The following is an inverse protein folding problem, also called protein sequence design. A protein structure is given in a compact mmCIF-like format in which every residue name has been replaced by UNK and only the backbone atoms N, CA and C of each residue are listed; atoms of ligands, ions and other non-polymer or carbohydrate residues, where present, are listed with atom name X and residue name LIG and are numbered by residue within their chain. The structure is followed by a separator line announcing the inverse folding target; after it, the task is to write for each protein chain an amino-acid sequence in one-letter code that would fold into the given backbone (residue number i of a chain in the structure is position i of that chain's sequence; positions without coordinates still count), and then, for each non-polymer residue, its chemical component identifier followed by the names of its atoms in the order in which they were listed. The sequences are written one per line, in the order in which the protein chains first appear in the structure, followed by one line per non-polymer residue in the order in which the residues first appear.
data_IF_060667828972
#
_entry.id   IF_060667828972
#
_cell.length_a   1.000
_cell.length_b   1.000
_cell.length_c   1.000
_cell.angle_alpha   90.00
_cell.angle_beta   90.00
_cell.angle_gamma   90.00
#
_symmetry.space_group_name_H-M   'P 1'
#
loop_
_entity.id
_entity.type
_entity.pdbx_description
1 polymer ?
#
# COMPACT_ATOMS: atom_id res chain seq x y z
N UNK A 1 41.76 -49.46 -67.65
CA UNK A 1 42.18 -48.79 -66.21
C UNK A 1 40.98 -48.03 -66.23
N UNK A 2 40.31 -48.25 -65.46
CA UNK A 2 39.04 -47.39 -65.24
C UNK A 2 38.94 -46.77 -63.38
N UNK A 3 39.12 -45.94 -63.26
CA UNK A 3 39.34 -45.51 -61.95
C UNK A 3 38.30 -44.37 -61.88
N UNK A 4 37.27 -45.44 -60.19
CA UNK A 4 36.16 -44.89 -59.85
C UNK A 4 36.26 -44.06 -59.06
N UNK A 5 36.21 -42.80 -59.18
CA UNK A 5 36.48 -41.64 -58.02
C UNK A 5 34.75 -41.91 -57.44
N UNK A 6 35.26 -42.42 -56.27
CA UNK A 6 34.58 -42.01 -54.65
C UNK A 6 34.75 -40.79 -54.14
N UNK A 7 34.03 -39.89 -54.59
CA UNK A 7 33.64 -38.55 -53.99
C UNK A 7 32.50 -39.11 -52.35
N UNK A 8 33.68 -38.81 -51.78
CA UNK A 8 33.44 -38.81 -49.83
C UNK A 8 32.58 -37.53 -49.77
N UNK A 9 31.38 -37.94 -49.59
CA UNK A 9 30.49 -36.69 -49.38
C UNK A 9 30.16 -36.66 -47.84
N UNK A 10 30.67 -35.87 -47.72
CA UNK A 10 30.83 -35.36 -45.72
C UNK A 10 29.47 -35.44 -45.55
N UNK A 11 28.91 -36.70 -45.12
CA UNK A 11 27.41 -36.21 -44.22
C UNK A 11 27.33 -34.85 -43.26
N UNK A 12 27.31 -33.31 -43.13
CA UNK A 12 27.43 -32.64 -42.40
C UNK A 12 26.12 -33.50 -41.11
N UNK A 13 26.57 -33.43 -39.87
CA UNK A 13 26.04 -34.03 -38.56
C UNK A 13 25.07 -33.19 -38.57
N UNK A 14 23.46 -33.46 -38.85
CA UNK A 14 22.46 -32.40 -38.57
C UNK A 14 22.64 -31.81 -36.97
N UNK A 15 23.12 -30.32 -37.22
CA UNK A 15 22.53 -29.81 -35.53
C UNK A 15 21.39 -29.02 -35.11
N UNK A 16 20.82 -29.72 -33.97
CA UNK A 16 19.51 -29.11 -33.44
C UNK A 16 19.59 -27.40 -33.15
N UNK A 17 18.46 -27.13 -33.64
CA UNK A 17 18.22 -25.52 -33.48
C UNK A 17 17.16 -25.37 -33.52
N UNK A 18 16.21 -24.43 -32.47
CA UNK A 18 15.09 -23.97 -32.33
C UNK A 18 15.16 -22.61 -31.81
N UNK A 19 13.88 -21.56 -32.44
CA UNK A 19 13.81 -20.93 -32.53
C UNK A 19 12.46 -20.48 -31.16
N UNK A 20 12.55 -19.05 -30.54
CA UNK A 20 10.93 -18.88 -29.64
C UNK A 20 10.99 -17.26 -30.20
N UNK A 21 9.38 -17.02 -30.00
CA UNK A 21 8.96 -15.94 -30.38
C UNK A 21 7.58 -15.97 -29.17
N UNK A 22 7.31 -15.11 -28.37
CA UNK A 22 5.97 -15.01 -27.75
C UNK A 22 5.67 -13.73 -28.10
N UNK A 23 4.04 -13.36 -27.46
CA UNK A 23 3.16 -12.44 -27.94
C UNK A 23 1.97 -12.31 -26.96
N UNK A 24 1.64 -11.17 -26.72
CA UNK A 24 2.50 -10.36 -26.56
C UNK A 24 3.76 -10.06 -25.38
N UNK A 25 4.55 -8.99 -26.12
CA UNK A 25 6.16 -8.96 -25.39
C UNK A 25 6.04 -8.58 -23.98
N UNK A 26 4.69 -7.73 -23.91
CA UNK A 26 4.19 -7.61 -21.73
C UNK A 26 2.80 -7.45 -22.27
N UNK A 27 2.89 -7.94 -20.48
CA UNK A 27 0.94 -8.29 -20.12
C UNK A 27 1.12 -7.46 -19.10
N UNK A 28 -0.21 -6.98 -18.88
CA UNK A 28 -0.84 -6.40 -17.72
C UNK A 28 -1.95 -6.92 -17.11
N UNK A 29 -1.31 -6.79 -15.71
CA UNK A 29 -2.47 -7.89 -14.78
C UNK A 29 -2.59 -6.72 -13.57
N UNK A 30 -4.00 -7.34 -13.22
CA UNK A 30 -4.58 -6.58 -12.14
C UNK A 30 -4.29 -7.40 -10.91
N UNK A 31 -3.97 -6.74 -9.66
CA UNK A 31 -3.66 -7.45 -8.25
C UNK A 31 -5.15 -7.08 -7.56
N UNK A 32 -5.85 -5.94 -7.70
CA UNK A 32 -6.79 -5.98 -6.89
C UNK A 32 -7.97 -7.18 -6.62
N UNK A 33 -8.82 -7.26 -5.63
CA UNK A 33 -9.32 -8.28 -5.07
C UNK A 33 -10.09 -8.97 -5.85
N UNK A 34 -10.70 -9.71 -6.38
CA UNK A 34 -11.83 -10.02 -7.89
C UNK A 34 -11.91 -9.89 -8.69
N UNK A 35 -10.79 -9.09 -9.22
CA UNK A 35 -10.84 -8.53 -10.70
C UNK A 35 -10.28 -9.78 -11.71
N UNK A 36 -11.19 -9.44 -12.83
CA UNK A 36 -11.08 -10.54 -13.78
C UNK A 36 -9.73 -10.81 -14.63
N UNK A 37 -9.48 -9.39 -14.58
CA UNK A 37 -7.79 -9.25 -15.13
C UNK A 37 -6.75 -9.49 -14.83
N UNK A 38 -6.64 -10.45 -13.91
CA UNK A 38 -5.47 -10.95 -12.83
C UNK A 38 -4.85 -12.28 -13.30
N UNK A 39 -5.24 -12.89 -14.69
CA UNK A 39 -4.93 -13.67 -15.71
C UNK A 39 -4.80 -13.72 -17.19
N UNK A 40 -4.20 -13.85 -18.05
CA UNK A 40 -3.57 -13.23 -18.85
C UNK A 40 -3.05 -14.63 -19.91
N UNK A 41 -3.06 -15.00 -21.29
CA UNK A 41 -2.33 -15.88 -22.09
C UNK A 41 -1.25 -15.21 -22.88
N UNK A 42 -0.37 -15.99 -22.82
CA UNK A 42 0.85 -15.19 -23.90
C UNK A 42 1.15 -16.56 -24.92
N UNK A 43 0.91 -16.42 -26.22
CA UNK A 43 1.17 -17.24 -27.19
C UNK A 43 2.28 -17.74 -27.28
N UNK A 44 3.36 -18.63 -27.28
CA UNK A 44 4.34 -18.85 -27.84
C UNK A 44 4.78 -19.79 -29.06
N UNK A 45 4.95 -19.05 -29.82
CA UNK A 45 5.91 -20.01 -31.69
C UNK A 45 6.92 -20.24 -31.08
N UNK A 46 7.09 -22.26 -31.49
CA UNK A 46 8.50 -22.62 -31.30
C UNK A 46 8.24 -23.27 -32.71
N UNK A 47 9.92 -22.43 -33.33
CA UNK A 47 10.29 -23.24 -34.41
C UNK A 47 11.35 -24.16 -34.76
N UNK A 48 10.98 -24.84 -35.59
CA UNK A 48 12.30 -25.81 -35.68
C UNK A 48 12.78 -25.76 -37.50
N UNK A 49 13.89 -24.81 -37.42
CA UNK A 49 14.47 -24.03 -38.76
C UNK A 49 15.08 -25.57 -39.51
N UNK A 50 15.19 -26.93 -38.91
CA UNK A 50 15.95 -27.78 -39.26
C UNK A 50 15.61 -28.21 -40.24
N UNK A 51 16.33 -29.39 -40.92
CA UNK A 51 15.65 -30.70 -42.07
C UNK A 51 15.26 -31.60 -41.03
N UNK A 52 15.57 -31.68 -40.27
CA UNK A 52 15.01 -33.04 -39.22
C UNK A 52 13.60 -32.66 -38.35
N UNK A 53 13.08 -33.72 -37.99
CA UNK A 53 12.27 -33.87 -36.43
C UNK A 53 12.83 -33.40 -35.46
N UNK A 54 12.16 -32.32 -34.66
CA UNK A 54 12.95 -32.39 -33.23
C UNK A 54 11.94 -32.62 -32.44
N UNK A 55 12.28 -32.69 -31.21
CA UNK A 55 11.26 -32.97 -29.92
C UNK A 55 12.32 -31.87 -28.56
N UNK A 56 11.06 -30.97 -28.60
CA UNK A 56 11.41 -29.76 -27.82
C UNK A 56 10.38 -29.64 -26.28
N UNK A 57 11.27 -29.67 -25.44
CA UNK A 57 10.79 -29.29 -24.34
C UNK A 57 10.31 -27.78 -23.96
N UNK A 58 9.40 -27.41 -23.63
CA UNK A 58 9.11 -25.71 -23.22
C UNK A 58 8.74 -25.74 -22.01
N UNK A 59 9.65 -24.51 -21.49
CA UNK A 59 8.93 -24.04 -19.78
C UNK A 59 9.19 -22.68 -19.49
N UNK A 60 8.19 -22.25 -18.63
CA UNK A 60 8.03 -21.02 -18.16
C UNK A 60 9.02 -20.89 -16.92
N UNK A 61 9.43 -19.58 -16.71
CA UNK A 61 9.60 -18.97 -15.61
C UNK A 61 9.96 -17.82 -15.16
N UNK A 62 9.47 -17.26 -14.09
CA UNK A 62 9.09 -15.91 -13.36
C UNK A 62 9.57 -15.50 -12.11
N UNK A 63 9.34 -14.49 -11.59
CA UNK A 63 9.50 -13.74 -10.72
C UNK A 63 8.29 -14.72 -9.27
N UNK A 64 8.49 -14.81 -8.34
CA UNK A 64 7.93 -15.65 -7.12
C UNK A 64 6.09 -14.77 -7.14
N UNK A 65 5.70 -13.99 -8.02
CA UNK A 65 4.51 -13.39 -7.96
C UNK A 65 3.75 -13.65 -8.49
N UNK A 66 4.20 -14.38 -9.79
CA UNK A 66 3.08 -15.12 -11.03
C UNK A 66 3.38 -16.76 -10.86
N UNK A 67 1.97 -16.76 -10.95
CA UNK A 67 1.91 -18.78 -11.43
C UNK A 67 2.09 -18.44 -12.94
N UNK A 68 2.79 -20.08 -13.20
CA UNK A 68 2.92 -19.87 -15.03
C UNK A 68 2.36 -21.44 -15.07
N UNK A 69 1.22 -21.42 -15.71
CA UNK A 69 0.55 -22.74 -16.10
C UNK A 69 0.98 -22.80 -17.50
N UNK A 70 1.33 -24.02 -18.16
CA UNK A 70 1.23 -24.26 -19.26
C UNK A 70 0.64 -24.98 -19.90
N UNK A 71 -0.62 -24.69 -20.56
CA UNK A 71 -1.55 -24.75 -21.19
C UNK A 71 -1.60 -25.63 -22.28
N UNK A 72 -0.78 -26.02 -23.29
CA UNK A 72 -0.82 -27.34 -24.34
C UNK A 72 0.29 -28.20 -23.84
N UNK A 73 1.04 -28.53 -22.52
CA UNK A 73 1.77 -28.95 -21.95
C UNK A 73 3.31 -28.36 -22.09
N UNK A 74 4.24 -29.59 -22.35
CA UNK A 74 5.48 -28.84 -21.91
C UNK A 74 6.82 -29.96 -23.06
N UNK A 75 6.03 -30.47 -24.12
CA UNK A 75 6.69 -31.22 -24.83
C UNK A 75 6.12 -31.21 -26.07
N UNK A 76 6.65 -31.04 -27.16
CA UNK A 76 6.44 -31.01 -28.40
C UNK A 76 7.37 -31.48 -29.40
N UNK A 77 6.39 -32.00 -30.46
CA UNK A 77 7.17 -32.70 -31.79
C UNK A 77 7.09 -31.42 -32.66
N UNK A 78 8.41 -31.20 -33.44
CA UNK A 78 8.26 -29.84 -34.13
C UNK A 78 8.89 -30.83 -35.45
N UNK A 79 7.80 -30.91 -36.87
CA UNK A 79 8.38 -31.69 -37.77
C UNK A 79 9.21 -30.75 -38.78
N UNK A 80 10.63 -30.93 -39.22
CA UNK A 80 11.12 -30.38 -40.20
C UNK A 80 10.96 -28.90 -41.17
N UNK A 81 11.22 -27.75 -40.52
CA UNK A 81 10.88 -26.39 -40.86
C UNK A 81 9.70 -26.16 -40.66
N UNK A 82 8.84 -26.83 -39.38
CA UNK A 82 7.53 -26.52 -39.01
C UNK A 82 8.09 -25.54 -37.84
N UNK A 83 6.45 -25.17 -37.63
CA UNK A 83 6.09 -24.24 -36.03
C UNK A 83 5.43 -24.90 -35.22
N UNK A 84 4.96 -25.25 -34.13
CA UNK A 84 3.64 -25.22 -33.24
C UNK A 84 3.17 -23.94 -32.12
N UNK A 85 2.24 -23.58 -31.82
CA UNK A 85 2.11 -22.85 -30.44
C UNK A 85 1.43 -23.48 -29.71
N UNK A 86 2.49 -22.68 -28.50
CA UNK A 86 2.20 -23.14 -27.04
C UNK A 86 1.76 -22.26 -26.15
N UNK A 87 0.38 -22.39 -25.81
CA UNK A 87 -0.13 -21.16 -25.30
C UNK A 87 0.53 -21.37 -23.21
N UNK A 88 0.97 -20.53 -22.89
CA UNK A 88 1.34 -19.99 -21.22
C UNK A 88 -0.21 -19.12 -20.59
N UNK A 89 -0.86 -19.94 -19.47
CA UNK A 89 -1.22 -19.06 -18.62
C UNK A 89 -0.43 -18.10 -17.60
N UNK A 90 -0.66 -16.72 -17.64
CA UNK A 90 -0.01 -16.41 -16.56
C UNK A 90 -0.78 -15.69 -15.36
N UNK A 91 -0.60 -15.66 -14.05
CA UNK A 91 -2.08 -15.26 -13.42
C UNK A 91 -0.55 -14.42 -12.06
N UNK A 92 -1.79 -13.41 -11.63
CA UNK A 92 -1.07 -13.14 -10.29
C UNK A 92 -1.89 -12.74 -9.38
N UNK A 93 -1.13 -12.78 -7.97
CA UNK A 93 -1.97 -13.45 -6.81
C UNK A 93 -2.79 -11.49 -6.37
N UNK A 94 -3.50 -12.16 -5.56
CA UNK A 94 -4.23 -10.70 -5.53
C UNK A 94 -3.44 -9.83 -4.01
N UNK A 95 -3.42 -8.26 -3.90
CA UNK A 95 -2.32 -8.18 -3.27
C UNK A 95 -1.18 -7.84 -3.83
N UNK A 96 -0.66 -8.51 -5.10
CA UNK A 96 0.64 -8.43 -5.43
C UNK A 96 0.78 -6.90 -5.87
N UNK A 97 2.35 -6.14 -5.31
CA UNK A 97 2.50 -4.69 -5.39
C UNK A 97 2.97 -4.58 -6.31
N UNK A 98 2.66 -3.14 -7.07
CA UNK A 98 2.93 -2.57 -8.37
C UNK A 98 4.10 -2.62 -8.72
N UNK A 99 4.76 -3.04 -9.61
CA UNK A 99 5.83 -3.51 -10.26
C UNK A 99 6.22 -3.88 -11.64
N UNK A 100 7.09 -3.80 -12.33
CA UNK A 100 7.63 -4.97 -13.75
C UNK A 100 7.85 -5.73 -13.21
N UNK A 101 8.08 -6.94 -14.03
CA UNK A 101 8.75 -8.21 -13.39
C UNK A 101 8.97 -9.09 -14.97
N UNK A 102 9.99 -10.07 -14.57
CA UNK A 102 10.57 -10.82 -16.24
C UNK A 102 10.42 -12.21 -15.47
N UNK A 103 9.13 -12.49 -16.84
CA UNK A 103 9.07 -13.91 -17.51
C UNK A 103 9.48 -14.39 -18.15
N UNK A 104 10.26 -15.57 -18.16
CA UNK A 104 11.48 -16.06 -19.17
C UNK A 104 10.57 -17.64 -19.33
N UNK A 105 10.79 -17.47 -21.12
CA UNK A 105 10.03 -18.84 -21.87
C UNK A 105 11.50 -19.26 -22.22
N UNK A 106 11.56 -20.98 -21.95
CA UNK A 106 12.68 -21.32 -22.42
C UNK A 106 12.54 -22.70 -23.37
N UNK A 107 12.80 -22.52 -24.67
CA UNK A 107 12.71 -24.05 -25.34
C UNK A 107 14.41 -24.50 -25.42
N UNK A 108 13.93 -25.75 -25.50
CA UNK A 108 15.13 -27.06 -25.50
C UNK A 108 14.96 -27.90 -26.32
N UNK A 109 15.80 -28.29 -27.31
CA UNK A 109 15.91 -29.87 -27.85
C UNK A 109 16.30 -30.57 -27.32
N UNK A 110 15.24 -31.83 -27.37
CA UNK A 110 15.53 -32.79 -26.38
C UNK A 110 15.86 -33.80 -26.85
N UNK A 111 15.40 -34.13 -28.84
CA UNK A 111 15.71 -35.64 -29.32
C UNK A 111 15.62 -34.69 -30.73
N UNK A 112 16.14 -35.36 -31.92
CA UNK A 112 16.04 -35.14 -33.33
C UNK A 112 15.97 -35.92 -34.07
N UNK A 113 15.54 -36.59 -34.44
CA UNK A 113 14.80 -37.98 -35.19
C UNK A 113 14.68 -39.16 -34.24
N UNK A 114 13.99 -38.84 -32.94
CA UNK A 114 14.32 -39.82 -32.11
C UNK A 114 15.38 -40.13 -31.42
N UNK A 115 16.37 -39.27 -31.45
CA UNK A 115 17.81 -39.50 -30.36
C UNK A 115 18.21 -38.19 -29.92
N UNK A 116 18.51 -38.71 -29.10
CA UNK A 116 19.65 -37.14 -28.10
C UNK A 116 20.21 -36.83 -29.59
N UNK A 117 20.39 -35.40 -29.48
CA UNK A 117 21.74 -34.02 -30.44
C UNK A 117 22.83 -34.15 -29.72
N UNK A 118 23.51 -34.47 -31.12
CA UNK A 118 25.17 -34.13 -29.82
C UNK A 118 25.24 -32.89 -29.57
N UNK A 119 24.61 -31.71 -29.33
CA UNK A 119 24.96 -30.42 -29.48
C UNK A 119 23.48 -30.17 -28.32
N UNK A 120 23.08 -29.59 -27.03
CA UNK A 120 21.56 -29.22 -26.44
C UNK A 120 21.59 -27.53 -27.57
N UNK A 121 20.58 -27.76 -28.20
CA UNK A 121 19.84 -26.19 -28.74
C UNK A 121 19.37 -25.78 -27.66
N UNK A 122 18.50 -24.69 -27.06
CA UNK A 122 18.44 -24.09 -25.99
C UNK A 122 18.17 -22.53 -26.66
N UNK A 123 16.85 -21.89 -26.55
CA UNK A 123 16.52 -21.25 -27.18
C UNK A 123 15.92 -20.19 -25.87
N UNK A 124 15.73 -18.95 -25.66
CA UNK A 124 15.08 -17.90 -24.38
C UNK A 124 14.13 -16.85 -24.87
N UNK A 125 13.32 -16.41 -24.50
CA UNK A 125 12.43 -15.18 -24.70
C UNK A 125 12.16 -14.49 -23.39
N UNK A 126 11.99 -13.51 -23.06
CA UNK A 126 11.60 -13.03 -22.20
C UNK A 126 10.11 -11.88 -22.43
N UNK A 127 9.24 -12.17 -21.86
CA UNK A 127 8.07 -11.35 -21.86
C UNK A 127 8.18 -9.86 -20.41
N UNK A 128 7.33 -9.11 -20.21
CA UNK A 128 7.40 -8.20 -18.98
C UNK A 128 6.30 -8.20 -18.59
N UNK A 129 5.87 -8.54 -17.50
CA UNK A 129 4.76 -8.77 -16.49
C UNK A 129 4.76 -7.46 -15.88
N UNK A 130 3.87 -6.92 -16.38
CA UNK A 130 3.21 -5.57 -15.52
C UNK A 130 2.04 -5.76 -14.23
N UNK A 131 2.23 -5.79 -13.05
CA UNK A 131 1.16 -5.16 -12.41
C UNK A 131 0.69 -4.11 -12.04
N UNK A 132 -0.29 -4.03 -12.67
CA UNK A 132 -1.21 -2.71 -12.65
C UNK A 132 -1.34 -1.77 -10.94
N UNK A 133 -1.11 -0.74 -11.20
CA UNK A 133 -1.82 0.40 -9.81
C UNK A 133 -3.08 0.65 -9.23
N UNK A 134 -3.05 -0.03 -8.31
CA UNK A 134 -4.58 0.20 -7.13
C UNK A 134 -4.68 1.12 -6.30
N UNK A 135 -5.00 2.20 -6.23
CA UNK A 135 -5.77 2.36 -4.71
C UNK A 135 -6.79 1.86 -3.81
N UNK A 136 -6.41 1.51 -2.54
CA UNK A 136 -7.05 1.09 -1.64
C UNK A 136 -6.91 1.66 -0.44
N UNK A 137 -8.14 2.38 0.28
CA UNK A 137 -7.56 2.53 1.79
C UNK A 137 -8.92 3.21 2.72
N UNK A 138 -8.58 2.75 3.71
CA UNK A 138 -9.55 2.80 4.96
C UNK A 138 -9.18 3.85 6.26
N UNK A 139 -10.37 4.29 6.50
CA UNK A 139 -9.58 5.27 7.63
C UNK A 139 -10.95 4.99 8.70
N UNK A 140 -10.05 4.94 10.00
CA UNK A 140 -11.03 4.65 11.37
C UNK A 140 -10.25 5.86 12.28
N UNK A 141 -10.94 6.00 13.52
CA UNK A 141 -10.49 7.04 14.40
C UNK A 141 -11.27 6.14 15.97
N UNK A 142 -11.16 6.46 17.30
CA UNK A 142 -11.59 5.46 18.55
C UNK A 142 -12.56 7.41 18.80
N UNK A 143 -13.88 6.80 18.79
CA UNK A 143 -15.01 7.31 18.73
C UNK A 143 -15.57 7.63 20.34
N UNK A 144 -15.19 8.69 20.73
CA UNK A 144 -15.50 10.07 20.25
C UNK A 144 -14.08 11.04 19.85
N UNK A 145 -14.08 11.67 18.63
CA UNK A 145 -12.89 13.05 18.95
C UNK A 145 -13.12 13.55 19.69
N UNK A 146 -11.77 13.80 20.78
CA UNK A 146 -12.55 14.78 22.37
C UNK A 146 -11.15 15.38 22.24
N UNK A 147 -11.82 17.06 21.83
CA UNK A 147 -11.05 17.40 22.14
C UNK A 147 -11.22 18.86 23.72
N UNK A 148 -10.52 19.63 24.30
CA UNK A 148 -10.66 20.57 25.19
C UNK A 148 -9.74 21.88 25.17
N UNK A 149 -11.18 23.03 24.88
CA UNK A 149 -10.63 24.59 24.76
C UNK A 149 -10.61 25.18 26.22
N UNK A 150 -10.19 26.14 26.32
CA UNK A 150 -9.80 26.83 27.50
C UNK A 150 -10.56 28.46 26.97
N UNK A 151 -11.44 28.69 27.99
CA UNK A 151 -12.31 29.78 27.80
C UNK A 151 -11.31 31.23 27.90
N UNK A 152 -10.18 31.27 28.44
CA UNK A 152 -9.26 32.39 28.58
C UNK A 152 -7.98 32.35 27.54
N UNK A 153 -7.29 33.44 27.10
CA UNK A 153 -5.99 33.15 26.57
C UNK A 153 -5.00 32.38 26.61
N UNK A 154 -5.47 30.84 27.15
CA UNK A 154 -4.30 30.63 27.03
C UNK A 154 -4.85 28.59 26.14
N UNK A 155 -3.53 28.53 25.21
CA UNK A 155 -4.51 27.66 24.11
C UNK A 155 -3.57 26.30 24.75
N UNK A 156 -4.88 25.30 24.58
CA UNK A 156 -4.79 23.92 25.09
C UNK A 156 -4.38 23.08 23.47
N UNK A 157 -3.57 22.80 23.15
CA UNK A 157 -3.20 21.76 22.08
C UNK A 157 -3.53 20.08 22.64
N UNK A 158 -5.10 19.90 22.61
CA UNK A 158 -5.11 18.53 22.30
C UNK A 158 -5.15 18.14 21.44
N UNK A 159 -4.21 17.26 20.91
CA UNK A 159 -4.96 16.78 19.61
C UNK A 159 -5.26 15.04 19.61
N UNK A 160 -6.43 14.76 18.93
CA UNK A 160 -6.85 13.22 18.77
C UNK A 160 -6.24 12.84 16.97
N UNK A 161 -6.51 11.46 16.68
CA UNK A 161 -6.04 10.93 15.70
C UNK A 161 -6.70 10.38 15.06
N UNK A 162 -6.47 10.17 13.57
CA UNK A 162 -7.50 9.47 12.33
C UNK A 162 -6.49 8.76 12.16
N UNK A 163 -6.57 7.61 12.13
CA UNK A 163 -5.74 6.55 11.68
C UNK A 163 -6.13 6.27 10.08
N UNK A 164 -5.10 6.36 9.06
CA UNK A 164 -5.33 5.91 7.35
C UNK A 164 -4.58 4.87 7.00
N UNK A 165 -4.65 3.62 6.48
CA UNK A 165 -4.67 2.39 6.22
C UNK A 165 -4.61 2.27 4.76
N UNK A 166 -3.43 2.23 3.65
CA UNK A 166 -3.33 2.06 2.66
C UNK A 166 -3.08 0.73 2.52
N UNK A 167 -4.89 -0.20 1.96
CA UNK A 167 -4.63 -1.27 1.56
C UNK A 167 -4.74 -1.60 -0.12
N UNK A 168 -3.69 -0.34 -0.80
CA UNK A 168 -3.66 -0.59 -1.89
C UNK A 168 -2.20 -1.56 -2.51
N UNK A 169 -1.75 -1.56 -3.31
CA UNK A 169 -0.60 -2.02 -3.80
C UNK A 169 0.44 -1.43 -4.64
N UNK A 170 0.42 0.05 -4.20
CA UNK A 170 1.75 0.83 -3.96
C UNK A 170 1.49 2.02 -2.85
N UNK A 171 2.60 2.21 -3.03
CA UNK A 171 2.74 4.01 -1.95
C UNK A 171 1.52 4.89 -2.41
N UNK A 172 1.00 5.32 -1.49
CA UNK A 172 -0.37 6.45 -2.26
C UNK A 172 -0.21 7.40 -0.86
N UNK A 173 -0.54 8.46 -1.68
CA UNK A 173 0.09 10.09 -1.14
C UNK A 173 -1.90 10.40 -1.00
N UNK A 174 -2.07 10.31 0.79
CA UNK A 174 -3.42 10.74 1.27
C UNK A 174 -3.57 12.07 1.71
N UNK A 175 -4.56 12.30 1.35
CA UNK A 175 -5.00 13.99 2.17
C UNK A 175 -6.05 14.01 2.86
N UNK A 176 -6.50 14.99 4.02
CA UNK A 176 -7.62 15.13 4.80
C UNK A 176 -8.37 16.07 3.97
N UNK A 177 -9.31 16.42 4.00
CA UNK A 177 -10.12 17.13 3.49
C UNK A 177 -11.40 17.66 5.02
N UNK A 178 -11.06 19.11 5.58
CA UNK A 178 -11.58 19.13 7.04
C UNK A 178 -12.64 20.24 6.81
N UNK A 179 -12.94 20.56 5.31
CA UNK A 179 -14.02 21.76 5.12
C UNK A 179 -15.43 21.50 6.07
N UNK A 180 -15.67 20.51 5.78
CA UNK A 180 -17.08 20.13 5.98
C UNK A 180 -17.37 20.25 8.03
N UNK A 181 -16.33 19.89 8.53
CA UNK A 181 -15.89 19.90 10.00
C UNK A 181 -15.91 21.43 10.74
N UNK A 182 -15.07 22.29 9.93
CA UNK A 182 -14.98 23.25 9.94
C UNK A 182 -15.76 24.34 9.99
N UNK A 183 -17.16 23.98 8.65
CA UNK A 183 -18.44 24.39 8.55
C UNK A 183 -19.05 24.49 9.99
N UNK A 184 -19.40 23.47 10.40
CA UNK A 184 -20.07 22.76 11.62
C UNK A 184 -19.19 23.10 12.87
N UNK A 185 -18.17 23.67 13.10
CA UNK A 185 -17.45 24.35 14.37
C UNK A 185 -17.70 25.76 13.98
N UNK A 186 -17.28 26.18 12.96
CA UNK A 186 -17.76 27.46 12.95
C UNK A 186 -18.89 28.04 13.26
N UNK A 187 -19.93 27.63 13.35
CA UNK A 187 -21.37 28.01 14.36
C UNK A 187 -20.83 28.57 15.64
N UNK A 188 -19.91 27.38 16.17
CA UNK A 188 -19.65 28.28 17.50
C UNK A 188 -18.53 28.82 17.85
N UNK A 189 -17.28 29.41 16.71
CA UNK A 189 -16.25 30.31 17.01
C UNK A 189 -15.29 29.12 17.27
N UNK A 190 -15.19 28.12 17.02
CA UNK A 190 -14.68 26.90 16.73
C UNK A 190 -13.91 27.17 15.15
N UNK A 191 -12.49 26.12 15.42
CA UNK A 191 -11.76 25.32 14.04
C UNK A 191 -10.85 24.32 14.46
N UNK A 192 -10.44 23.87 13.13
CA UNK A 192 -9.91 22.67 13.45
C UNK A 192 -8.26 23.45 13.24
N UNK A 193 -7.46 22.22 13.29
CA UNK A 193 -6.08 21.95 13.05
C UNK A 193 -5.63 21.02 13.05
N UNK A 194 -4.85 20.89 11.78
CA UNK A 194 -4.43 19.41 11.24
C UNK A 194 -2.72 19.79 10.98
N UNK A 195 -1.71 19.48 11.80
CA UNK A 195 -0.83 19.76 11.04
C UNK A 195 -0.36 19.43 10.24
N UNK A 196 -0.37 18.32 9.77
CA UNK A 196 -0.19 17.56 7.95
C UNK A 196 -1.61 17.22 7.68
N UNK A 197 -1.68 17.64 6.44
CA UNK A 197 -2.92 17.36 5.98
C UNK A 197 -2.73 16.34 4.87
N UNK A 198 -1.38 15.60 4.66
CA UNK A 198 -1.30 14.89 3.33
C UNK A 198 0.07 14.03 4.14
N UNK A 199 0.05 12.79 3.57
CA UNK A 199 0.40 12.06 4.05
C UNK A 199 1.26 10.59 2.94
N UNK A 200 2.13 10.10 3.08
CA UNK A 200 2.43 8.96 1.90
C UNK A 200 2.78 8.02 2.90
N UNK A 201 2.02 6.96 2.60
CA UNK A 201 1.31 5.35 3.07
C UNK A 201 2.10 4.45 2.28
N UNK A 202 2.68 3.75 2.68
CA UNK A 202 3.29 2.55 1.92
C UNK A 202 1.80 1.48 1.30
N UNK A 203 1.80 0.68 0.79
CA UNK A 203 1.37 -0.48 0.61
C UNK A 203 1.24 -1.06 2.17
N UNK A 204 0.07 -1.46 2.58
CA UNK A 204 -0.03 -2.13 3.52
C UNK A 204 0.00 -1.81 4.95
N UNK A 205 0.77 -0.82 4.81
CA UNK A 205 0.88 0.31 6.26
C UNK A 205 -0.01 1.27 6.63
N UNK A 206 -0.33 1.74 7.77
CA UNK A 206 -0.72 2.80 8.38
C UNK A 206 -0.14 4.04 8.94
N UNK A 207 -1.14 5.29 8.86
CA UNK A 207 -0.30 6.31 9.58
C UNK A 207 -1.18 7.23 10.22
N UNK A 208 -1.06 8.00 10.81
CA UNK A 208 -2.34 8.81 11.83
C UNK A 208 -2.25 10.46 11.24
N UNK A 209 -2.97 10.73 10.86
CA UNK A 209 -3.39 12.32 11.37
C UNK A 209 -3.56 13.29 12.31
N UNK A 210 -3.29 13.71 13.02
CA UNK A 210 -3.53 14.42 14.02
C UNK A 210 -4.85 15.56 13.75
N UNK A 211 -5.69 15.41 14.62
CA UNK A 211 -6.55 16.81 14.35
C UNK A 211 -6.37 17.42 15.64
N UNK A 212 -6.90 18.72 15.85
CA UNK A 212 -6.67 19.54 16.91
C UNK A 212 -8.14 20.23 16.51
N UNK A 213 -8.97 20.91 17.91
CA UNK A 213 -9.51 21.79 17.76
C UNK A 213 -9.15 23.54 18.75
N UNK A 214 -9.35 24.38 18.00
CA UNK A 214 -9.33 25.64 18.63
C UNK A 214 -10.08 26.67 18.83
N UNK A 215 -10.28 27.53 19.63
CA UNK A 215 -11.41 29.03 19.55
C UNK A 215 -10.60 29.99 18.20
N UNK A 216 -11.92 30.08 17.36
CA UNK A 216 -11.22 31.14 16.40
C UNK A 216 -10.59 32.36 16.73
N UNK A 217 -11.93 33.11 17.76
CA UNK A 217 -11.11 34.33 18.21
C UNK A 217 -11.88 34.21 19.96
N UNK A 218 -10.92 34.60 20.69
CA UNK A 218 -11.30 34.38 22.02
C UNK A 218 -12.20 35.44 23.03
N UNK A 219 -12.75 34.98 23.60
CA UNK A 219 -14.58 35.83 23.86
C UNK A 219 -15.58 35.97 23.38
N UNK A 220 -15.49 35.48 22.06
CA UNK A 220 -16.70 35.06 20.91
C UNK A 220 -17.06 33.62 21.19
N UNK A 221 -16.49 32.76 21.80
CA UNK A 221 -16.83 31.45 21.80
C UNK A 221 -18.61 31.27 21.95
N UNK A 222 -19.43 30.79 20.92
CA UNK A 222 -20.70 30.60 21.63
C UNK A 222 -20.67 29.01 22.37
N UNK A 223 -21.54 29.30 23.72
CA UNK A 223 -21.40 28.18 24.11
C UNK A 223 -22.98 27.78 25.00
N UNK A 224 -23.66 28.79 23.98
CA UNK A 224 -25.57 29.00 24.60
C UNK A 224 -25.99 27.73 24.48
N UNK A 225 -25.59 27.15 23.67
CA UNK A 225 -26.10 25.47 23.58
C UNK A 225 -25.75 24.17 24.28
N UNK A 226 -24.22 24.54 24.91
CA UNK A 226 -23.40 23.34 25.11
C UNK A 226 -24.22 22.89 26.13
N UNK A 227 -24.14 21.85 26.71
CA UNK A 227 -24.48 21.02 27.70
C UNK A 227 -23.45 21.26 28.94
N UNK A 228 -24.07 22.10 30.29
CA UNK A 228 -23.42 22.36 31.56
C UNK A 228 -22.51 20.53 31.97
N UNK A 229 -21.85 20.28 32.18
CA UNK A 229 -21.25 18.48 32.55
C UNK A 229 -20.75 18.77 33.83
N UNK A 230 -20.40 19.80 34.41
CA UNK A 230 -19.72 19.74 35.83
C UNK A 230 -19.61 20.73 37.14
N UNK A 231 -19.74 21.24 37.83
CA UNK A 231 -20.26 22.20 38.99
C UNK A 231 -18.87 22.65 39.06
N UNK A 232 -18.10 22.75 38.27
CA UNK A 232 -17.03 23.73 37.84
C UNK A 232 -17.02 24.82 36.67
N UNK A 233 -18.36 24.42 36.01
CA UNK A 233 -19.01 25.27 34.92
C UNK A 233 -18.49 24.55 33.60
N UNK A 234 -17.70 23.51 33.58
CA UNK A 234 -17.33 22.66 32.25
C UNK A 234 -18.59 22.56 31.13
N UNK A 235 -18.14 23.16 30.04
CA UNK A 235 -19.56 22.40 28.64
C UNK A 235 -18.67 21.85 27.95
N UNK A 236 -19.62 20.84 27.39
CA UNK A 236 -19.72 20.04 26.23
C UNK A 236 -20.63 19.97 25.40
N UNK A 237 -19.95 20.02 24.03
CA UNK A 237 -20.37 20.10 22.85
C UNK A 237 -20.36 18.67 22.04
N UNK A 238 -21.04 18.68 21.50
CA UNK A 238 -21.27 17.25 20.54
C UNK A 238 -21.74 17.45 19.58
N UNK A 239 -21.07 17.00 18.49
CA UNK A 239 -21.10 17.82 16.88
C UNK A 239 -20.77 16.18 16.35
N UNK A 240 -21.93 15.96 15.17
CA UNK A 240 -21.75 14.80 14.11
C UNK A 240 -21.27 15.61 12.53
N UNK A 241 -20.13 15.27 11.92
CA UNK A 241 -19.40 16.41 10.86
C UNK A 241 -19.27 15.55 9.99
N UNK A 242 -18.26 15.36 9.05
CA UNK A 242 -17.60 14.46 8.27
C UNK A 242 -16.26 15.06 7.67
N UNK A 243 -15.10 14.30 7.53
CA UNK A 243 -13.81 14.25 6.88
C UNK A 243 -14.10 13.50 5.40
N UNK A 244 -13.76 14.45 4.68
CA UNK A 244 -12.81 14.15 3.32
C UNK A 244 -11.89 13.08 3.56
N UNK A 245 -11.59 11.91 2.74
CA UNK A 245 -10.42 11.45 1.98
C UNK A 245 -10.03 12.01 0.95
N UNK A 246 -8.52 11.80 -0.29
CA UNK A 246 -8.71 12.09 -0.93
C UNK A 246 -7.22 10.75 -1.18
N UNK A 247 -7.23 10.32 -2.42
CA UNK A 247 -5.69 9.72 -2.52
C UNK A 247 -5.30 10.33 -3.93
N UNK A 248 -3.61 10.09 -3.97
CA UNK A 248 -3.03 10.66 -4.89
C UNK A 248 -3.33 10.08 -6.80
N UNK A 249 -3.97 9.01 -6.77
CA UNK A 249 -4.61 8.95 -7.94
C UNK A 249 -6.02 9.11 -8.92
N UNK A 250 -5.82 9.21 -10.07
CA UNK A 250 -6.93 10.17 -10.48
C UNK A 250 -7.48 8.97 -11.24
N UNK A 251 -7.62 8.02 -10.73
CA UNK A 251 -8.23 6.53 -10.91
C UNK A 251 -9.24 6.58 -10.73
N UNK A 252 -9.98 5.23 -10.69
CA UNK A 252 -11.16 4.78 -9.61
C UNK A 252 -10.43 3.91 -8.72
N UNK A 253 -10.97 4.46 -7.68
CA UNK A 253 -10.11 3.42 -6.34
C UNK A 253 -10.88 2.82 -6.04
N UNK A 254 -10.33 1.43 -5.35
CA UNK A 254 -10.90 0.41 -5.18
C UNK A 254 -11.29 -0.05 -3.37
N UNK A 255 -12.50 0.14 -3.54
CA UNK A 255 -13.06 0.34 -1.99
C UNK A 255 -12.37 1.08 -0.81
N UNK A 256 -12.10 2.71 -1.67
CA UNK A 256 -11.30 3.55 -0.63
C UNK A 256 -12.47 4.07 0.58
N UNK A 257 -12.18 4.27 1.50
CA UNK A 257 -13.11 5.65 2.27
C UNK A 257 -12.78 6.73 2.02
N UNK A 258 -13.73 7.17 0.76
CA UNK A 258 -13.44 8.79 0.75
C UNK A 258 -14.67 9.67 2.10
N UNK A 259 -15.20 8.99 2.73
CA UNK A 259 -15.71 10.21 3.68
C UNK A 259 -15.71 9.46 4.85
N UNK A 260 -15.50 10.23 5.91
CA UNK A 260 -15.53 9.31 7.42
C UNK A 260 -16.27 10.31 8.37
N UNK A 261 -17.55 9.83 8.68
CA UNK A 261 -18.43 10.66 9.99
C UNK A 261 -17.78 10.57 11.11
N UNK A 262 -17.31 11.38 11.68
CA UNK A 262 -17.07 11.87 12.92
C UNK A 262 -17.79 12.02 13.90
N UNK A 263 -18.03 12.02 15.12
CA UNK A 263 -18.35 12.06 16.27
C UNK A 263 -17.11 13.02 17.14
N UNK A 264 -17.63 13.90 17.57
CA UNK A 264 -16.81 15.09 18.07
C UNK A 264 -17.45 15.74 19.74
N UNK A 265 -16.62 15.30 20.70
CA UNK A 265 -16.73 16.19 21.68
C UNK A 265 -15.49 16.95 22.04
N UNK A 266 -16.46 18.38 22.25
CA UNK A 266 -15.05 19.60 22.50
C UNK A 266 -15.67 20.17 23.83
N UNK A 267 -15.15 20.01 24.85
CA UNK A 267 -15.10 20.47 26.43
C UNK A 267 -14.51 21.73 26.38
N UNK A 268 -14.80 22.92 27.04
CA UNK A 268 -15.00 24.47 27.57
C UNK A 268 -14.87 24.58 28.55
N UNK A 269 -13.67 24.58 29.12
CA UNK A 269 -13.04 24.90 30.85
C UNK A 269 -12.77 25.99 30.67
N UNK A 270 -13.07 26.79 31.96
CA UNK A 270 -13.15 28.50 32.14
C UNK A 270 -11.58 28.86 31.96
N UNK A 271 -10.62 28.12 33.27
CA UNK A 271 -9.07 28.48 33.17
C UNK A 271 -8.01 27.50 33.59
N UNK A 272 -6.88 27.08 33.11
CA UNK A 272 -5.96 26.85 33.83
C UNK A 272 -5.52 26.93 35.22
N UNK A 273 -5.87 27.95 35.71
CA UNK A 273 -5.34 28.02 36.78
C UNK A 273 -5.47 27.39 38.05
N UNK A 274 -4.60 26.40 38.23
CA UNK A 274 -4.20 25.91 39.40
C UNK A 274 -4.61 26.68 40.54
N UNK A 275 -5.71 26.27 41.44
CA UNK A 275 -5.94 26.92 42.57
C UNK A 275 -4.72 26.79 43.85
N UNK A 276 -3.74 27.88 43.33
CA UNK A 276 -2.63 28.10 44.44
C UNK A 276 -3.38 29.09 45.51
N UNK A 277 -4.08 28.13 46.39
CA UNK A 277 -4.81 28.61 47.42
C UNK A 277 -3.55 29.30 48.68
N UNK A 278 -3.54 30.74 48.08
CA UNK A 278 -2.80 31.24 49.75
C UNK A 278 -3.73 31.42 50.53
N UNK A 279 -3.94 29.97 51.15
CA UNK A 279 -4.30 30.44 52.93
C UNK A 279 -2.93 30.69 53.46
N UNK A 280 -2.88 32.08 53.81
CA UNK A 280 -2.06 32.41 55.19
C UNK A 280 -1.97 31.40 56.04
N UNK A 281 -2.05 30.05 56.20
CA UNK A 281 -2.32 29.74 57.81
C UNK A 281 -0.87 28.70 57.97
N UNK A 282 -0.70 29.49 59.75
CA UNK A 282 0.36 28.90 60.09
C UNK A 282 0.68 27.43 60.48
N UNK A 283 1.79 27.30 60.18
CA UNK A 283 2.23 25.97 60.11
C UNK A 283 2.78 25.56 61.73
N UNK A 284 1.66 24.41 62.07
CA UNK A 284 1.94 23.31 62.97
C UNK A 284 2.88 22.20 62.31
N UNK A 285 4.40 21.76 62.76
CA UNK A 285 4.99 20.97 61.91
C UNK A 285 4.66 19.72 62.77
N UNK A 286 3.89 18.64 62.14
CA UNK A 286 4.24 17.32 62.06
C UNK A 286 3.05 16.92 60.69
N UNK A 287 3.52 16.35 59.59
CA UNK A 287 2.76 15.48 59.09
C UNK A 287 4.16 14.99 58.09
N UNK A 288 4.31 13.50 57.77
CA UNK A 288 4.64 12.58 56.66
C UNK A 288 4.80 13.21 55.43
N UNK A 289 5.65 13.62 54.88
CA UNK A 289 5.38 13.50 53.24
C UNK A 289 5.01 12.53 52.49
N UNK A 290 3.51 12.43 51.71
CA UNK A 290 3.63 11.02 50.37
C UNK A 290 3.71 12.49 49.54
N UNK A 291 4.55 11.63 48.81
CA UNK A 291 4.70 12.51 47.30
C UNK A 291 3.98 12.36 46.28
N UNK A 292 2.82 13.38 45.95
CA UNK A 292 2.01 13.67 45.07
C UNK A 292 2.50 13.37 43.73
N UNK A 293 2.63 12.04 43.31
CA UNK A 293 3.06 12.30 42.08
C UNK A 293 2.19 13.16 40.88
N UNK A 294 2.46 14.41 40.28
CA UNK A 294 1.02 15.05 39.71
C UNK A 294 1.47 14.32 38.13
N UNK A 295 0.44 13.99 37.60
CA UNK A 295 -0.44 13.42 36.18
C UNK A 295 0.74 13.99 34.97
N UNK A 296 1.63 15.09 35.65
CA UNK A 296 2.19 15.94 34.11
C UNK A 296 3.60 15.48 33.78
N UNK A 297 3.95 14.63 35.19
CA UNK A 297 5.45 13.94 34.71
C UNK A 297 5.53 13.35 33.87
N UNK A 298 4.31 12.48 33.82
CA UNK A 298 4.49 10.94 33.37
C UNK A 298 4.45 11.26 31.24
N UNK A 299 3.80 12.64 30.83
CA UNK A 299 3.85 13.43 29.34
C UNK A 299 5.39 13.62 28.67
N UNK A 300 6.16 14.05 29.59
CA UNK A 300 7.45 14.49 29.15
C UNK A 300 8.47 13.40 29.76
N UNK A 301 8.24 12.40 30.33
CA UNK A 301 9.07 11.07 30.05
C UNK A 301 8.65 10.39 28.88
N UNK A 302 7.57 10.32 28.25
CA UNK A 302 7.09 9.78 27.46
C UNK A 302 7.81 10.06 26.04
N UNK A 303 8.34 11.50 25.76
CA UNK A 303 8.74 12.24 24.78
C UNK A 303 10.37 12.18 24.97
N UNK A 304 10.76 12.39 25.80
CA UNK A 304 12.46 11.78 26.44
C UNK A 304 12.59 10.33 25.33
N UNK A 305 12.03 9.42 25.90
CA UNK A 305 12.57 8.17 25.79
C UNK A 305 12.12 8.14 24.33
N UNK A 306 11.05 8.26 23.38
CA UNK A 306 11.03 8.85 22.16
C UNK A 306 12.20 9.41 21.33
N UNK A 307 12.77 9.79 21.97
CA UNK A 307 13.97 11.06 20.67
C UNK A 307 15.21 10.40 21.38
N UNK A 308 15.10 9.13 22.56
CA UNK A 308 16.17 8.59 22.83
C UNK A 308 16.49 7.25 21.76
N UNK A 309 15.35 6.89 21.58
CA UNK A 309 14.84 5.35 20.55
C UNK A 309 15.24 5.50 19.01
N UNK A 310 14.86 6.95 18.85
CA UNK A 310 15.35 7.33 16.82
C UNK A 310 16.38 7.72 17.15
N UNK A 311 17.93 6.97 18.03
CA UNK A 311 19.03 7.37 18.01
C UNK A 311 20.29 6.50 17.70
N UNK A 312 19.85 5.23 17.47
CA UNK A 312 20.45 4.37 17.17
C UNK A 312 20.26 3.04 16.69
N UNK A 313 19.89 3.77 15.38
CA UNK A 313 19.29 2.92 13.85
C UNK A 313 20.28 3.95 13.13
#
# INVERSE_FOLDING_TARGET
MVTTLFSSTNAQVPTAQVDITCTPEEVFLDSFPNSLNNTTVVNCVLSNPTSSEEKVEFSGSGDNVFEIELIDGDEFIIPAGDSVNANVSVSVAEGTNHATYSLNFTAVVTEMNGVPPQNTAEKSVNVLGTVNQYESYDASYDSPLSFTVVLSDQTLNVLDAITVTNNGNHESMISLDVSDLNNDLGDYNLSTTVPVVTRLISSGSSDEFLLGVGVVEYGNLNTSSWELIGANGTKRLNITSSIGLQGSLNTDCYECTTELNVNIEVYAIQSLVEDSGSDDEEVDETAEEVPFIGFFGTLSALALALAIYKRED
#
